data_IF_785976006902
#
_entry.id   IF_785976006902
#
_cell.length_a   1.000
_cell.length_b   1.000
_cell.length_c   1.000
_cell.angle_alpha   90.00
_cell.angle_beta   90.00
_cell.angle_gamma   90.00
#
_symmetry.space_group_name_H-M   'P 1'
#
loop_
_entity.id
_entity.type
_entity.pdbx_description
1 polymer ?
#
# COMPACT_ATOMS: atom_id res chain seq x y z
N UNK A 1 6.26 36.91 6.01
CA UNK A 1 6.50 36.52 5.20
C UNK A 1 5.76 34.70 4.37
N UNK A 2 4.54 34.86 3.88
CA UNK A 2 3.55 33.42 3.80
C UNK A 2 4.34 32.33 2.92
N UNK A 3 4.75 31.76 3.17
CA UNK A 3 5.35 30.75 2.02
C UNK A 3 4.15 29.60 2.17
N UNK A 4 3.47 29.86 0.70
CA UNK A 4 2.38 28.80 0.25
C UNK A 4 2.94 27.39 -0.37
N UNK A 5 2.76 26.82 0.94
CA UNK A 5 3.58 25.59 0.11
C UNK A 5 2.14 24.52 -0.79
N UNK A 6 2.39 25.06 -1.93
CA UNK A 6 2.17 24.22 -2.78
C UNK A 6 2.29 22.74 -3.13
N UNK A 7 1.90 22.04 -2.41
CA UNK A 7 1.95 20.64 -2.53
C UNK A 7 1.42 19.71 -3.58
N UNK A 8 1.99 19.42 -4.68
CA UNK A 8 1.84 19.01 -5.96
C UNK A 8 0.71 17.78 -5.86
N UNK A 9 -0.53 17.92 -6.26
CA UNK A 9 -1.86 16.98 -6.04
C UNK A 9 -1.33 15.83 -7.86
N UNK A 10 -0.21 15.49 -7.85
CA UNK A 10 -0.21 14.24 -8.55
C UNK A 10 -1.19 13.20 -7.92
N UNK A 11 -2.42 13.61 -8.89
CA UNK A 11 -3.19 12.35 -9.10
C UNK A 11 -2.79 10.57 -9.14
N UNK A 12 -3.00 10.04 -8.01
CA UNK A 12 -2.40 9.10 -8.08
C UNK A 12 -3.81 8.10 -8.10
N UNK A 13 -4.61 7.81 -9.62
CA UNK A 13 -5.58 7.29 -9.61
C UNK A 13 -5.90 5.93 -9.13
N UNK A 14 -6.50 5.77 -7.72
CA UNK A 14 -6.87 4.57 -7.54
C UNK A 14 -8.31 4.42 -7.37
N UNK A 15 -8.96 2.68 -6.98
CA UNK A 15 -9.82 2.87 -6.89
C UNK A 15 -10.33 2.83 -5.56
N UNK A 16 -11.82 3.43 -5.17
CA UNK A 16 -11.86 3.58 -3.85
C UNK A 16 -12.98 2.86 -2.95
N UNK A 17 -13.16 2.86 -1.83
CA UNK A 17 -14.18 1.78 -1.43
C UNK A 17 -15.69 3.33 -2.15
N UNK A 18 -16.85 2.56 -2.44
CA UNK A 18 -17.97 3.21 -2.35
C UNK A 18 -18.25 4.31 -1.56
N UNK A 19 -18.98 5.13 -1.51
CA UNK A 19 -19.75 6.59 -0.50
C UNK A 19 -18.27 7.18 0.64
N UNK A 20 -16.81 7.52 0.23
CA UNK A 20 -16.26 8.06 0.86
C UNK A 20 -16.69 9.89 0.38
N UNK A 21 -16.68 10.70 1.79
CA UNK A 21 -17.01 11.60 1.76
C UNK A 21 -15.51 12.42 1.65
N UNK A 22 -15.26 13.61 1.17
CA UNK A 22 -13.99 14.17 0.89
C UNK A 22 -13.17 14.27 1.75
N UNK A 23 -12.98 14.07 2.86
CA UNK A 23 -11.81 13.86 4.01
C UNK A 23 -11.46 12.62 4.14
N UNK A 24 -12.30 11.61 4.15
CA UNK A 24 -12.08 10.14 4.14
C UNK A 24 -11.72 9.98 2.91
N UNK A 25 -11.89 10.55 1.51
CA UNK A 25 -11.14 10.49 0.48
C UNK A 25 -9.80 10.07 0.15
N UNK A 26 -9.59 11.76 0.95
CA UNK A 26 -8.34 12.45 1.28
C UNK A 26 -7.62 12.07 2.00
N UNK A 27 -7.90 10.86 3.37
CA UNK A 27 -7.12 10.15 4.11
C UNK A 27 -6.78 8.68 3.39
N UNK A 28 -7.82 8.42 2.89
CA UNK A 28 -7.30 7.32 2.01
C UNK A 28 -6.18 7.23 1.14
N UNK A 29 -6.24 8.13 0.51
CA UNK A 29 -5.29 8.87 -0.08
C UNK A 29 -3.87 9.13 -0.04
N UNK A 30 -3.81 9.94 1.22
CA UNK A 30 -2.33 9.61 1.74
C UNK A 30 -2.14 8.36 2.16
N UNK A 31 -2.99 7.45 3.11
CA UNK A 31 -2.79 6.22 3.34
C UNK A 31 -2.49 5.17 2.21
N UNK A 32 -2.90 5.01 1.04
CA UNK A 32 -2.35 4.77 0.02
C UNK A 32 -1.08 5.34 -0.67
N UNK A 33 -0.71 6.48 -0.44
CA UNK A 33 0.57 7.24 -1.00
C UNK A 33 1.88 6.58 0.17
N UNK A 34 1.60 6.41 1.72
CA UNK A 34 2.27 5.82 2.08
C UNK A 34 2.68 4.23 2.08
N UNK A 35 1.21 3.90 1.65
CA UNK A 35 1.74 2.62 1.25
C UNK A 35 2.53 2.00 0.10
N UNK A 36 2.27 3.17 -0.60
CA UNK A 36 3.17 2.75 -1.98
C UNK A 36 4.74 3.34 -1.44
N UNK A 37 5.16 4.11 -1.01
CA UNK A 37 6.75 4.42 -0.76
C UNK A 37 6.98 3.76 1.05
N UNK A 38 6.09 2.91 1.47
CA UNK A 38 6.60 1.49 2.41
C UNK A 38 7.17 0.85 1.14
N UNK A 39 5.63 0.06 0.33
CA UNK A 39 6.48 -0.50 -0.39
C UNK A 39 7.67 -0.64 -1.73
N UNK A 40 7.64 0.54 -1.92
CA UNK A 40 9.27 1.06 -2.53
C UNK A 40 10.67 0.28 -2.07
N UNK A 41 10.54 0.94 -0.59
CA UNK A 41 11.37 0.34 0.37
C UNK A 41 11.47 -0.64 0.72
N UNK A 42 10.99 -0.93 1.28
CA UNK A 42 10.72 -2.67 1.48
C UNK A 42 10.49 -3.73 1.01
N UNK A 43 9.54 -3.40 -0.44
CA UNK A 43 9.19 -5.06 -1.13
C UNK A 43 9.66 -4.43 -2.15
N UNK A 44 9.69 -4.29 -3.06
CA UNK A 44 10.10 -3.64 -4.53
C UNK A 44 11.70 -4.57 -4.94
N UNK A 45 12.44 -4.58 -4.61
CA UNK A 45 13.29 -5.30 -4.57
C UNK A 45 13.71 -7.18 -4.85
N UNK A 46 12.52 -6.91 -4.71
CA UNK A 46 11.57 -9.09 -4.47
C UNK A 46 10.32 -8.76 -5.71
N UNK A 47 9.67 -7.78 -5.71
CA UNK A 47 8.37 -7.57 -6.22
C UNK A 47 8.20 -6.89 -7.29
N UNK A 48 9.51 -6.09 -7.82
CA UNK A 48 9.35 -5.20 -8.82
C UNK A 48 8.87 -3.82 -8.35
N UNK A 49 9.25 -3.00 -8.75
CA UNK A 49 8.73 -1.63 -8.82
C UNK A 49 7.15 -1.22 -9.15
N UNK A 50 6.60 -2.03 -10.35
CA UNK A 50 5.41 -2.03 -10.87
C UNK A 50 4.91 -3.08 -10.58
N UNK A 51 5.02 -4.02 -9.52
CA UNK A 51 4.27 -5.23 -9.19
C UNK A 51 4.63 -6.30 -10.56
N UNK A 52 5.39 -5.77 -11.50
CA UNK A 52 5.78 -7.33 -12.34
C UNK A 52 7.44 -7.42 -12.09
N UNK A 53 7.67 -8.62 -11.32
CA UNK A 53 8.88 -9.22 -11.78
C UNK A 53 9.23 -9.35 -12.91
N UNK A 54 10.81 -9.62 -13.30
CA UNK A 54 10.69 -10.06 -14.92
C UNK A 54 10.29 -11.28 -15.46
N UNK A 55 10.23 -12.25 -14.58
CA UNK A 55 9.54 -13.97 -14.43
C UNK A 55 8.32 -14.19 -14.17
N UNK A 56 7.69 -12.97 -13.57
CA UNK A 56 6.09 -13.24 -13.67
C UNK A 56 5.96 -13.99 -12.25
N UNK A 57 7.20 -14.78 -11.66
CA UNK A 57 6.38 -15.67 -10.33
C UNK A 57 6.43 -14.76 -8.65
N UNK A 58 6.52 -13.12 -8.98
CA UNK A 58 6.55 -12.51 -7.42
C UNK A 58 5.43 -11.52 -7.94
N UNK A 59 4.58 -11.90 -8.28
CA UNK A 59 3.24 -10.73 -8.37
C UNK A 59 2.32 -11.20 -6.94
N UNK A 60 1.56 -10.15 -6.17
CA UNK A 60 0.73 -10.60 -5.30
C UNK A 60 -0.52 -10.84 -5.82
N UNK A 61 -1.40 -11.88 -6.10
CA UNK A 61 -2.54 -12.10 -6.37
C UNK A 61 -3.38 -11.53 -4.97
N UNK A 62 -4.74 -11.40 -5.65
CA UNK A 62 -5.71 -10.66 -4.40
C UNK A 62 -5.86 -11.61 -3.28
N UNK A 63 -6.01 -13.24 -3.60
CA UNK A 63 -6.06 -13.68 -2.30
C UNK A 63 -4.77 -13.96 -1.34
N UNK A 64 -3.39 -13.43 -2.10
CA UNK A 64 -2.31 -13.49 -1.22
C UNK A 64 -2.36 -12.12 -0.25
N UNK A 65 -3.33 -11.40 -0.85
CA UNK A 65 -3.12 -10.01 -0.43
C UNK A 65 -4.12 -10.20 0.67
N UNK A 66 -4.92 -10.55 0.67
CA UNK A 66 -6.45 -10.82 1.41
C UNK A 66 -5.85 -11.64 3.07
N UNK A 67 -5.18 -12.77 2.53
CA UNK A 67 -4.87 -13.59 3.57
C UNK A 67 -3.87 -12.93 4.22
N UNK A 68 -3.14 -12.24 3.65
CA UNK A 68 -1.72 -11.31 4.54
C UNK A 68 -2.55 -10.75 5.43
N UNK A 69 -3.51 -9.92 5.00
CA UNK A 69 -3.98 -8.67 5.83
C UNK A 69 -4.49 -9.84 7.08
N UNK A 70 -5.71 -10.46 6.91
CA UNK A 70 -6.15 -11.53 7.58
C UNK A 70 -5.23 -12.00 8.97
N UNK A 71 -4.47 -12.35 8.28
CA UNK A 71 -3.21 -13.55 8.99
C UNK A 71 -2.09 -12.53 9.95
N UNK A 72 -2.00 -11.11 9.21
CA UNK A 72 -1.13 -10.11 9.97
C UNK A 72 -2.17 -9.90 11.91
N UNK A 73 -3.86 -10.02 11.60
CA UNK A 73 -4.64 -9.16 12.48
C UNK A 73 -4.83 -11.04 13.78
N UNK A 74 -4.84 -12.06 13.03
CA UNK A 74 -4.90 -13.20 13.72
C UNK A 74 -3.83 -13.62 14.83
N UNK A 75 -2.67 -14.25 13.57
CA UNK A 75 -1.45 -15.05 13.88
C UNK A 75 -0.74 -14.14 14.31
N UNK A 76 -0.57 -12.87 13.64
CA UNK A 76 1.02 -12.28 13.57
C UNK A 76 2.14 -13.01 12.31
N UNK A 77 1.48 -13.77 11.86
CA UNK A 77 2.60 -14.99 11.05
C UNK A 77 2.37 -14.58 10.09
N UNK A 78 2.89 -13.43 9.49
CA UNK A 78 3.50 -13.20 7.73
C UNK A 78 4.75 -13.05 7.40
N UNK A 79 5.06 -12.96 6.24
CA UNK A 79 6.50 -13.55 5.70
C UNK A 79 7.71 -12.64 6.83
N UNK A 80 8.39 -13.47 7.17
CA UNK A 80 9.27 -12.91 8.10
C UNK A 80 10.29 -11.74 8.54
N UNK A 81 9.88 -11.32 7.19
CA UNK A 81 10.43 -9.70 6.61
C UNK A 81 9.70 -8.60 7.32
N UNK A 82 7.97 -8.80 7.39
CA UNK A 82 7.52 -7.91 7.43
C UNK A 82 7.33 -7.82 9.37
N UNK A 83 7.53 -9.29 9.95
CA UNK A 83 7.56 -9.33 11.58
C UNK A 83 8.27 -7.83 12.51
N UNK A 84 8.93 -6.76 11.71
CA UNK A 84 9.71 -6.64 11.85
C UNK A 84 9.04 -4.60 12.04
N UNK A 85 7.90 -4.48 11.13
CA UNK A 85 7.18 -3.77 10.50
C UNK A 85 6.18 -3.30 11.66
N UNK A 86 5.55 -2.08 11.92
CA UNK A 86 3.98 -1.45 12.64
C UNK A 86 2.79 -2.35 11.40
N UNK A 87 2.19 -2.84 12.36
CA UNK A 87 0.94 -3.26 11.60
C UNK A 87 -0.02 -1.66 10.97
N UNK A 88 0.02 -0.86 11.55
CA UNK A 88 -0.10 0.21 10.24
C UNK A 88 0.52 0.46 8.95
N UNK A 89 1.73 0.30 9.05
CA UNK A 89 3.19 0.13 8.12
C UNK A 89 2.21 -0.99 7.05
N UNK A 90 2.40 -2.25 7.48
CA UNK A 90 1.99 -3.35 6.91
C UNK A 90 0.45 -2.85 6.19
N UNK A 91 -0.51 -2.83 7.18
CA UNK A 91 -1.76 -2.28 6.18
C UNK A 91 -1.63 -1.47 5.15
N UNK A 92 -1.07 -0.34 5.63
CA UNK A 92 -0.86 0.65 4.28
C UNK A 92 -0.25 -0.22 3.01
N UNK A 93 0.59 -0.98 2.70
CA UNK A 93 0.94 -1.66 1.95
C UNK A 93 0.13 -2.44 1.22
N UNK A 94 -0.85 -3.45 2.25
CA UNK A 94 -1.95 -3.90 1.58
C UNK A 94 -2.93 -3.34 0.96
N UNK A 95 -3.63 -1.96 1.64
CA UNK A 95 -4.20 -1.06 0.64
C UNK A 95 -3.88 -0.60 -0.48
N UNK A 96 -2.80 0.00 -0.96
CA UNK A 96 -1.93 0.37 -1.60
C UNK A 96 -2.07 -0.80 -2.75
N UNK A 97 -1.67 -2.55 -2.34
CA UNK A 97 -1.50 -3.33 -3.43
C UNK A 97 -2.99 -3.81 -3.77
N UNK A 98 -4.05 -3.78 -2.88
CA UNK A 98 -5.41 -3.90 -3.69
C UNK A 98 -5.99 -3.01 -4.27
N UNK A 99 -5.55 -1.55 -4.27
CA UNK A 99 -5.89 -0.53 -5.22
C UNK A 99 -5.18 -0.26 -6.09
N UNK A 100 -3.62 -0.70 -6.58
CA UNK A 100 -3.01 -0.95 -7.76
C UNK A 100 -3.75 -0.79 -8.74
N UNK A 101 -3.29 0.50 -9.95
CA UNK A 101 -3.60 0.37 -11.21
C UNK A 101 -2.40 -0.99 -12.03
#
# INVERSE_FOLDING_TARGET
MSLFISCGTGKFLYDYPPNLDAKDKLEYENFIKRGRQLYLVNCSSCHGKNYSSMDGQNQFTETQIRNYAVNLKIRNETHKFTQRMNKDDIDAICVYLRYRK
#
